data_IF_280053382751
#
_entry.id   IF_280053382751
#
_cell.length_a   1.000
_cell.length_b   1.000
_cell.length_c   1.000
_cell.angle_alpha   90.00
_cell.angle_beta   90.00
_cell.angle_gamma   90.00
#
_symmetry.space_group_name_H-M   'P 1'
#
loop_
_entity.id
_entity.type
_entity.pdbx_description
1 polymer ?
#
# COMPACT_ATOMS: atom_id res chain seq x y z
N UNK A 1 23.66 12.17 3.68
CA UNK A 1 23.94 13.96 3.90
C UNK A 1 25.55 13.85 3.57
N UNK A 2 26.57 14.73 2.81
CA UNK A 2 27.62 15.32 2.84
C UNK A 2 27.45 16.47 2.42
N UNK A 3 28.92 17.07 2.90
CA UNK A 3 29.14 18.69 2.52
C UNK A 3 30.29 18.50 1.65
N UNK A 4 29.91 19.02 0.55
CA UNK A 4 30.78 19.56 -0.10
C UNK A 4 30.91 20.99 -0.70
N UNK A 5 32.11 21.94 -0.86
CA UNK A 5 32.27 23.23 -0.17
C UNK A 5 31.35 24.11 0.52
N UNK A 6 30.90 23.67 1.37
CA UNK A 6 30.00 24.33 2.57
C UNK A 6 28.72 24.71 2.12
N UNK A 7 27.83 23.53 0.79
CA UNK A 7 26.62 23.23 1.38
C UNK A 7 26.45 21.92 1.17
N UNK A 8 25.26 21.88 1.87
CA UNK A 8 24.80 20.35 1.95
C UNK A 8 24.51 19.56 0.65
N UNK A 9 24.43 18.69 0.64
CA UNK A 9 23.88 17.92 -0.47
C UNK A 9 23.16 16.32 -0.03
N UNK A 10 21.70 16.44 -0.50
CA UNK A 10 21.07 15.22 -0.36
C UNK A 10 21.32 14.54 -1.73
N UNK A 11 21.54 13.23 -1.18
CA UNK A 11 21.19 11.98 -2.05
C UNK A 11 20.37 11.21 -1.60
N UNK A 12 19.47 10.19 -2.54
CA UNK A 12 18.43 9.99 -3.00
C UNK A 12 18.90 8.27 -3.90
N UNK A 13 18.49 7.23 -3.45
CA UNK A 13 18.93 6.12 -4.08
C UNK A 13 17.86 5.32 -3.80
N UNK A 14 17.28 4.61 -5.29
CA UNK A 14 16.11 4.03 -5.60
C UNK A 14 16.36 1.98 -5.60
N UNK A 15 15.55 1.97 -4.45
CA UNK A 15 15.84 0.62 -4.92
C UNK A 15 14.85 -0.16 -5.32
N UNK A 16 14.62 -1.41 -6.01
CA UNK A 16 13.41 -2.10 -6.41
C UNK A 16 13.06 -3.37 -5.51
N UNK A 17 12.24 -3.76 -4.95
CA UNK A 17 12.11 -4.24 -3.35
C UNK A 17 11.55 -5.24 -4.35
N UNK A 18 11.69 -6.57 -4.08
CA UNK A 18 10.61 -7.58 -4.62
C UNK A 18 10.25 -8.28 -3.56
N UNK A 19 8.62 -8.35 -3.29
CA UNK A 19 8.26 -8.93 -2.51
C UNK A 19 7.37 -10.37 -2.75
N UNK A 20 7.44 -11.49 -2.10
CA UNK A 20 6.83 -12.61 -2.56
C UNK A 20 5.56 -13.41 -1.30
N UNK A 21 4.63 -14.44 -1.61
CA UNK A 21 3.65 -14.97 -0.68
C UNK A 21 3.27 -14.26 -0.05
N UNK A 22 2.74 -14.67 1.21
CA UNK A 22 1.68 -13.52 1.98
C UNK A 22 2.00 -12.34 2.01
N UNK A 23 3.59 -11.77 2.26
CA UNK A 23 4.12 -10.60 1.96
C UNK A 23 3.34 -9.62 1.11
N UNK A 24 3.44 -10.35 -0.20
CA UNK A 24 2.97 -9.42 -1.18
C UNK A 24 1.51 -8.88 -1.05
N UNK A 25 0.68 -10.00 -0.54
CA UNK A 25 -0.76 -9.52 -0.28
C UNK A 25 -0.90 -8.79 0.60
N UNK A 26 -0.12 -8.51 1.61
CA UNK A 26 -0.06 -7.46 2.96
C UNK A 26 0.55 -6.05 2.40
N UNK A 27 1.47 -6.47 1.30
CA UNK A 27 1.91 -5.23 0.90
C UNK A 27 0.45 -4.27 -0.21
N UNK A 28 -0.05 -5.47 -1.09
CA UNK A 28 -0.49 -4.44 -1.84
C UNK A 28 -2.37 -3.95 -0.76
N UNK A 29 -2.63 -4.70 0.90
CA UNK A 29 -3.71 -4.02 1.09
C UNK A 29 -3.68 -2.72 1.94
N UNK A 30 -1.91 -2.74 2.40
CA UNK A 30 -1.82 -1.77 3.53
C UNK A 30 -0.53 -0.68 2.74
N UNK A 31 0.08 -1.07 1.70
CA UNK A 31 0.68 0.16 1.21
C UNK A 31 0.04 1.35 0.02
N UNK A 32 0.09 2.41 0.46
CA UNK A 32 -0.07 3.07 -1.03
C UNK A 32 1.04 4.14 -1.46
N UNK A 33 1.09 5.20 -2.67
CA UNK A 33 1.97 5.84 -2.64
C UNK A 33 2.45 6.56 -1.55
N UNK A 34 4.16 6.80 -1.33
CA UNK A 34 4.38 7.72 -0.26
C UNK A 34 4.44 7.32 0.90
N UNK A 35 4.04 5.85 1.65
CA UNK A 35 3.75 5.16 2.88
C UNK A 35 5.36 4.76 2.89
N UNK A 36 5.82 5.02 4.52
CA UNK A 36 6.55 5.20 4.93
C UNK A 36 6.76 3.67 5.21
N UNK A 37 8.20 2.76 4.73
CA UNK A 37 8.22 1.48 5.36
C UNK A 37 9.66 1.54 5.61
N UNK A 38 10.16 0.24 6.67
CA UNK A 38 11.44 -0.33 6.79
C UNK A 38 11.27 -1.92 5.99
N UNK A 39 12.18 -2.33 5.36
CA UNK A 39 12.56 -3.49 4.50
C UNK A 39 13.76 -3.87 4.94
N UNK A 40 13.38 -5.21 5.82
CA UNK A 40 14.66 -5.76 5.77
C UNK A 40 14.42 -7.34 4.85
N UNK A 41 15.61 -7.54 4.52
CA UNK A 41 16.41 -8.81 3.65
C UNK A 41 17.40 -8.82 2.59
N UNK A 42 17.95 -9.30 1.47
CA UNK A 42 18.94 -9.17 1.27
C UNK A 42 19.15 -8.73 -0.04
N UNK A 43 20.27 -7.86 -0.21
CA UNK A 43 20.46 -7.59 -1.64
C UNK A 43 20.85 -8.53 -2.57
N UNK A 44 20.01 -8.49 -3.40
CA UNK A 44 19.97 -8.94 -5.27
C UNK A 44 21.10 -8.47 -6.01
N UNK A 45 21.54 -9.39 -6.72
CA UNK A 45 22.04 -8.55 -7.98
C UNK A 45 21.74 -8.07 -8.37
N UNK A 46 21.93 -6.21 -9.18
CA UNK A 46 21.38 -5.98 -9.75
C UNK A 46 20.74 -5.85 -11.38
N UNK A 47 19.84 -6.06 -11.48
CA UNK A 47 19.20 -6.53 -12.60
C UNK A 47 19.50 -5.42 -14.18
N UNK A 48 20.03 -5.54 -15.16
CA UNK A 48 20.68 -4.82 -16.19
C UNK A 48 19.09 -4.75 -17.06
N UNK A 49 19.04 -3.47 -17.57
CA UNK A 49 18.45 -3.14 -18.70
C UNK A 49 19.44 -1.82 -19.84
N UNK A 50 18.22 -2.01 -20.57
CA UNK A 50 18.66 -1.34 -21.77
C UNK A 50 17.86 -0.02 -21.46
N UNK A 51 18.34 0.99 -21.59
CA UNK A 51 17.51 2.27 -21.29
C UNK A 51 17.03 2.80 -22.92
N UNK A 52 16.59 3.10 -22.96
CA UNK A 52 15.52 3.98 -24.72
C UNK A 52 16.89 4.82 -25.39
N UNK A 53 17.93 5.14 -24.71
CA UNK A 53 19.17 5.97 -25.32
C UNK A 53 19.43 4.92 -26.05
N UNK A 54 19.42 3.10 -25.83
CA UNK A 54 20.59 1.94 -25.86
C UNK A 54 21.83 1.90 -24.98
N UNK A 55 21.73 2.56 -23.72
CA UNK A 55 23.02 2.28 -22.90
C UNK A 55 22.53 1.05 -21.80
N UNK A 56 23.24 0.59 -21.15
CA UNK A 56 23.02 -0.31 -20.54
C UNK A 56 23.29 -0.01 -19.02
N UNK A 57 22.00 0.06 -17.87
CA UNK A 57 21.54 0.36 -16.66
C UNK A 57 21.63 -0.51 -16.46
N UNK A 58 22.00 -0.73 -14.89
CA UNK A 58 21.49 -1.59 -13.90
C UNK A 58 20.71 -0.75 -12.46
N UNK A 59 19.70 -1.79 -12.27
CA UNK A 59 18.83 -1.28 -10.65
C UNK A 59 19.20 -2.25 -9.42
N UNK A 60 19.04 -1.46 -8.53
CA UNK A 60 19.47 -1.99 -7.37
C UNK A 60 18.38 -2.89 -6.60
N UNK A 61 18.10 -4.17 -6.97
CA UNK A 61 17.36 -5.07 -6.21
C UNK A 61 17.77 -5.54 -5.06
N UNK A 62 16.41 -5.86 -4.03
CA UNK A 62 16.26 -5.96 -2.79
C UNK A 62 15.00 -6.89 -2.71
N UNK A 63 15.50 -8.37 -1.99
CA UNK A 63 14.83 -9.29 -1.68
C UNK A 63 13.61 -9.14 -0.16
N UNK A 64 13.00 -8.93 -0.42
CA UNK A 64 11.99 -8.42 1.03
C UNK A 64 12.04 -9.82 1.73
N UNK A 65 12.72 -10.28 3.33
CA UNK A 65 12.27 -11.29 4.03
C UNK A 65 11.23 -10.92 4.62
N UNK A 66 11.19 -9.61 5.68
CA UNK A 66 10.15 -8.92 6.73
C UNK A 66 10.31 -7.30 5.92
N UNK A 67 8.82 -6.66 6.51
CA UNK A 67 8.36 -5.60 5.67
C UNK A 67 7.69 -5.15 7.10
N UNK A 68 8.28 -3.96 7.43
CA UNK A 68 7.24 -3.29 8.53
C UNK A 68 6.88 -1.82 8.27
N UNK A 69 5.46 -1.87 8.26
CA UNK A 69 4.78 -0.27 7.74
C UNK A 69 4.79 0.62 8.81
N UNK A 70 5.68 1.87 8.17
CA UNK A 70 5.58 3.19 9.18
C UNK A 70 4.61 3.72 9.48
N UNK A 71 3.62 4.02 9.74
CA UNK A 71 2.78 5.36 9.64
C UNK A 71 3.37 6.35 9.99
N UNK A 72 2.55 7.38 8.55
CA UNK A 72 3.17 8.58 8.65
C UNK A 72 2.26 9.49 9.84
N UNK A 73 2.10 10.74 10.30
CA UNK A 73 1.76 11.30 11.26
C UNK A 73 0.71 11.97 10.35
N UNK A 74 0.31 11.76 9.11
CA UNK A 74 -0.76 12.34 8.11
C UNK A 74 -1.75 11.38 7.70
N UNK A 75 -1.22 9.87 7.76
CA UNK A 75 -2.04 8.73 7.57
C UNK A 75 -3.05 8.20 8.09
N UNK A 76 -3.27 8.68 9.34
CA UNK A 76 -4.57 8.62 10.26
C UNK A 76 -5.99 8.42 10.03
N UNK A 77 -6.36 9.95 8.78
CA UNK A 77 -7.46 10.41 8.39
C UNK A 77 -7.65 9.68 7.31
N UNK A 78 -6.82 8.97 6.19
CA UNK A 78 -7.20 8.10 4.82
C UNK A 78 -7.21 7.09 5.24
N UNK A 79 -7.53 6.58 6.40
CA UNK A 79 -8.59 4.85 6.53
C UNK A 79 -9.79 4.87 7.04
N UNK A 80 -9.92 5.93 7.79
CA UNK A 80 -11.43 6.37 8.25
C UNK A 80 -12.73 6.26 7.33
N UNK A 81 -12.35 6.53 6.09
CA UNK A 81 -13.20 6.72 5.27
C UNK A 81 -13.58 5.09 4.36
N UNK A 82 -12.80 4.52 4.35
CA UNK A 82 -13.50 2.86 3.68
C UNK A 82 -14.66 2.25 4.74
N UNK A 83 -13.87 2.42 5.73
CA UNK A 83 -14.99 1.60 7.02
C UNK A 83 -16.14 2.15 7.21
N UNK A 84 -16.05 3.64 7.15
CA UNK A 84 -17.37 3.74 7.33
C UNK A 84 -18.73 3.71 6.41
N UNK A 85 -17.92 3.91 5.11
CA UNK A 85 -19.15 3.50 3.90
C UNK A 85 -19.63 1.77 3.84
N UNK A 86 -18.86 0.85 4.25
CA UNK A 86 -19.38 -0.29 5.01
C UNK A 86 -20.02 -0.45 6.04
N UNK A 87 -20.25 0.52 7.11
CA UNK A 87 -20.96 0.28 8.34
C UNK A 87 -22.71 0.72 7.76
N UNK A 88 -22.33 2.20 7.02
CA UNK A 88 -23.94 2.29 6.19
C UNK A 88 -24.62 1.51 5.53
N UNK A 89 -24.09 0.86 4.84
CA UNK A 89 -24.83 -0.30 3.38
C UNK A 89 -25.42 -1.30 4.64
N UNK A 90 -24.73 -1.62 5.96
CA UNK A 90 -25.24 -2.97 6.82
C UNK A 90 -26.95 -2.22 7.12
N UNK A 91 -26.55 -0.82 7.47
CA UNK A 91 -27.92 -0.64 8.49
C UNK A 91 -28.98 0.18 7.84
N UNK A 92 -28.80 -0.44 5.98
CA UNK A 92 -30.04 -0.05 5.36
C UNK A 92 -30.88 -1.45 5.14
N UNK A 93 -30.39 -2.15 5.12
CA UNK A 93 -31.03 -4.01 5.07
C UNK A 93 -31.86 -4.19 6.23
N UNK A 94 -32.26 -4.02 7.21
CA UNK A 94 -32.82 -4.22 8.23
C UNK A 94 -34.44 -3.91 8.22
N UNK A 95 -34.72 -4.12 6.90
CA UNK A 95 -36.45 -3.96 6.90
C UNK A 95 -37.61 -5.37 7.66
N UNK A 96 -38.11 -5.13 8.77
CA UNK A 96 -38.34 -6.56 9.46
C UNK A 96 -39.83 -7.09 8.54
N UNK A 97 -39.29 -8.46 8.86
CA UNK A 97 -40.73 -9.42 8.32
C UNK A 97 -42.04 -8.89 8.92
N UNK A 98 -42.20 -7.89 9.85
CA UNK A 98 -43.68 -7.76 10.31
C UNK A 98 -44.25 -7.17 9.17
N UNK A 99 -44.16 -6.62 7.43
CA UNK A 99 -45.47 -6.37 7.01
C UNK A 99 -45.60 -7.05 5.89
N UNK A 100 -45.54 -8.55 5.82
CA UNK A 100 -46.04 -9.65 5.42
C UNK A 100 -47.63 -9.98 5.38
N UNK A 101 -47.95 -8.79 6.36
CA UNK A 101 -49.89 -9.75 6.63
C UNK A 101 -50.59 -8.81 6.09
N UNK A 102 -50.35 -7.78 5.70
CA UNK A 102 -51.15 -6.21 5.48
C UNK A 102 -52.18 -6.62 3.56
N UNK A 103 -51.67 -7.49 3.27
CA UNK A 103 -51.78 -8.02 1.85
C UNK A 103 -52.81 -8.88 1.19
N UNK A 104 -54.42 -9.17 0.99
CA UNK A 104 -55.03 -9.87 0.87
C UNK A 104 -55.65 -10.90 1.78
N UNK A 105 -56.25 -10.45 3.19
CA UNK A 105 -57.43 -11.77 3.39
C UNK A 105 -59.24 -10.46 3.66
N UNK A 106 -59.24 -10.46 2.20
CA UNK A 106 -60.94 -10.25 2.07
C UNK A 106 -61.28 -11.04 1.46
N UNK A 107 -62.75 -11.59 1.51
CA UNK A 107 -63.58 -12.57 1.44
C UNK A 107 -63.81 -12.69 -0.19
#
# INVERSE_FOLDING_TARGET
RYVTNGQTVEETVWFKVKTYRNLAANCGKYLAKGSKVAVKGRVGQPEPYIGRDGKPYAVNVLFAENVEFLTTASGAAANQELDGAMAAASAAAVVSEDEMMAASVDF
#
